data_IF_825710095023
#
_entry.id   IF_825710095023
#
_cell.length_a   1.000
_cell.length_b   1.000
_cell.length_c   1.000
_cell.angle_alpha   90.00
_cell.angle_beta   90.00
_cell.angle_gamma   90.00
#
_symmetry.space_group_name_H-M   'P 1'
#
loop_
_entity.id
_entity.type
_entity.pdbx_description
1 polymer ?
#
# COMPACT_ATOMS: atom_id res chain seq x y z
N UNK A 1 -32.63 46.05 0.01
CA UNK A 1 -32.47 44.46 0.56
C UNK A 1 -32.87 43.33 -0.65
N UNK A 2 -31.92 42.48 -0.55
CA UNK A 2 -31.51 41.42 -1.32
C UNK A 2 -32.23 40.29 -1.14
N UNK A 3 -33.27 39.41 -2.03
CA UNK A 3 -33.77 38.20 -1.67
C UNK A 3 -33.08 36.87 -1.58
N UNK A 4 -32.70 36.27 -0.07
CA UNK A 4 -32.23 35.33 0.20
C UNK A 4 -33.15 34.07 -0.89
N UNK A 5 -32.15 33.89 -2.12
CA UNK A 5 -32.65 32.27 -2.44
C UNK A 5 -32.57 30.97 -2.49
N UNK A 6 -32.71 31.02 -0.72
CA UNK A 6 -32.06 29.32 -0.36
C UNK A 6 -33.06 28.37 -1.32
N UNK A 7 -32.03 28.15 -2.13
CA UNK A 7 -32.22 26.74 -2.93
C UNK A 7 -31.67 25.63 -1.98
N UNK A 8 -33.08 25.43 -1.56
CA UNK A 8 -33.14 23.82 -1.16
C UNK A 8 -32.84 22.50 -2.02
N UNK A 9 -31.72 22.30 -1.78
CA UNK A 9 -30.97 21.18 -2.80
C UNK A 9 -31.43 20.03 -2.61
N UNK A 10 -32.77 19.71 -3.69
CA UNK A 10 -33.53 18.49 -3.78
C UNK A 10 -32.24 17.21 -3.99
N UNK A 11 -31.87 16.39 -3.39
CA UNK A 11 -31.51 15.21 -4.04
C UNK A 11 -32.54 14.83 -4.93
N UNK A 12 -31.93 14.58 -6.09
CA UNK A 12 -32.71 13.55 -7.09
C UNK A 12 -32.14 12.24 -6.85
N UNK A 13 -32.78 11.17 -6.74
CA UNK A 13 -31.92 10.05 -6.89
C UNK A 13 -32.06 9.90 -8.36
N UNK A 14 -30.74 9.49 -8.81
CA UNK A 14 -30.19 9.14 -10.24
C UNK A 14 -30.39 8.26 -9.84
N UNK A 15 -31.33 7.30 -10.05
CA UNK A 15 -31.17 5.79 -10.06
C UNK A 15 -30.87 5.82 -11.55
N UNK A 16 -29.90 5.07 -11.95
CA UNK A 16 -29.31 4.82 -13.55
C UNK A 16 -29.84 3.51 -13.07
N UNK A 17 -30.61 3.63 -14.33
CA UNK A 17 -31.03 2.17 -14.91
C UNK A 17 -30.31 1.48 -15.35
N UNK A 18 -30.31 0.16 -14.13
CA UNK A 18 -29.09 -0.95 -14.43
C UNK A 18 -29.63 -1.57 -16.01
N UNK A 19 -28.67 -1.09 -16.50
CA UNK A 19 -29.14 -1.78 -17.95
C UNK A 19 -28.75 -2.99 -17.78
N UNK A 20 -29.92 -4.02 -17.66
CA UNK A 20 -29.56 -5.63 -18.09
C UNK A 20 -29.68 -5.49 -19.62
N UNK A 21 -28.04 -5.72 -19.71
CA UNK A 21 -28.31 -6.38 -21.36
C UNK A 21 -27.44 -5.71 -21.94
N UNK A 22 -25.90 -6.64 -21.52
CA UNK A 22 -25.05 -7.35 -22.15
C UNK A 22 -23.59 -7.44 -21.18
N UNK A 23 -23.57 -9.26 -21.78
CA UNK A 23 -22.56 -10.03 -21.02
C UNK A 23 -21.50 -9.33 -22.18
N UNK A 24 -20.71 -8.30 -21.72
CA UNK A 24 -19.52 -7.57 -22.45
C UNK A 24 -19.17 -9.00 -23.22
N UNK A 25 -19.01 -9.28 -24.53
CA UNK A 25 -18.30 -10.42 -25.46
C UNK A 25 -16.82 -10.51 -25.04
N UNK A 26 -16.64 -11.32 -23.38
CA UNK A 26 -15.12 -10.96 -22.71
C UNK A 26 -14.13 -11.23 -23.27
N UNK A 27 -14.22 -12.06 -24.70
CA UNK A 27 -13.27 -12.34 -25.82
C UNK A 27 -12.95 -11.10 -26.61
N UNK A 28 -13.44 -10.08 -26.30
CA UNK A 28 -12.81 -8.82 -26.89
C UNK A 28 -11.89 -7.99 -25.96
N UNK A 29 -12.72 -8.01 -24.51
CA UNK A 29 -12.06 -7.19 -23.33
C UNK A 29 -10.88 -8.09 -22.99
N UNK A 30 -11.39 -9.57 -23.02
CA UNK A 30 -9.53 -10.34 -22.71
C UNK A 30 -8.86 -10.12 -23.78
N UNK A 31 -8.69 -10.00 -24.83
CA UNK A 31 -8.16 -9.68 -26.40
C UNK A 31 -7.31 -8.04 -26.16
N UNK A 32 -8.16 -7.22 -25.69
CA UNK A 32 -7.77 -5.62 -25.10
C UNK A 32 -7.02 -6.17 -24.35
N UNK A 33 -7.08 -6.54 -22.78
CA UNK A 33 -6.45 -6.80 -21.37
C UNK A 33 -4.70 -7.80 -22.29
N UNK A 34 -5.44 -8.21 -22.76
CA UNK A 34 -3.43 -9.75 -22.83
C UNK A 34 -2.98 -8.97 -23.92
N UNK A 35 -3.47 -7.98 -24.13
CA UNK A 35 -2.47 -6.82 -25.55
C UNK A 35 -1.63 -5.96 -24.56
N UNK A 36 -2.08 -5.69 -23.54
CA UNK A 36 -1.62 -4.95 -22.95
C UNK A 36 0.38 -5.44 -22.33
N UNK A 37 1.11 -4.39 -22.84
CA UNK A 37 2.34 -5.16 -22.40
C UNK A 37 2.78 -5.44 -20.84
N UNK A 38 2.98 -6.54 -20.02
CA UNK A 38 3.24 -6.69 -19.11
C UNK A 38 4.10 -6.06 -18.58
N UNK A 39 4.14 -5.22 -17.66
CA UNK A 39 5.35 -4.40 -16.97
C UNK A 39 6.31 -5.51 -16.02
N UNK A 40 7.56 -4.90 -16.43
CA UNK A 40 8.70 -5.27 -15.92
C UNK A 40 8.84 -5.42 -14.05
N UNK A 41 8.84 -7.08 -13.18
CA UNK A 41 8.52 -6.92 -12.26
C UNK A 41 9.38 -5.55 -11.56
N UNK A 42 9.00 -5.43 -10.57
CA UNK A 42 9.85 -4.23 -10.05
C UNK A 42 10.56 -5.31 -8.90
N UNK A 43 11.69 -4.73 -8.52
CA UNK A 43 13.19 -5.17 -7.76
C UNK A 43 12.23 -5.26 -6.32
N UNK A 44 12.49 -7.31 -5.72
CA UNK A 44 12.16 -7.15 -4.70
C UNK A 44 12.71 -6.19 -3.49
N UNK A 45 12.00 -5.89 -2.94
CA UNK A 45 11.77 -4.82 -1.16
C UNK A 45 12.72 -5.89 -0.72
N UNK A 46 13.65 -5.33 0.00
CA UNK A 46 14.50 -6.20 0.68
C UNK A 46 14.36 -5.81 2.20
N UNK A 47 13.33 -5.38 2.49
CA UNK A 47 12.86 -5.43 3.70
C UNK A 47 11.71 -6.59 3.91
N UNK A 48 11.16 -6.76 2.83
CA UNK A 48 10.18 -8.01 3.15
C UNK A 48 10.56 -9.30 2.12
N UNK A 49 11.22 -9.05 1.21
CA UNK A 49 12.04 -10.61 1.67
C UNK A 49 12.91 -11.05 3.12
N UNK A 50 13.32 -9.92 3.64
CA UNK A 50 14.32 -10.46 4.94
C UNK A 50 12.81 -10.46 6.52
N UNK A 51 11.88 -9.73 5.73
CA UNK A 51 10.67 -10.41 6.55
C UNK A 51 9.62 -11.97 6.36
N UNK A 52 10.11 -12.06 5.31
CA UNK A 52 9.29 -13.26 4.80
C UNK A 52 10.51 -14.41 5.41
N UNK A 53 12.22 -14.39 4.84
CA UNK A 53 12.72 -15.20 5.53
C UNK A 53 12.29 -15.66 6.98
N UNK A 54 12.20 -14.58 7.72
CA UNK A 54 12.78 -14.85 8.95
C UNK A 54 11.34 -14.60 9.98
N UNK A 55 10.71 -14.08 9.59
CA UNK A 55 8.89 -14.23 10.07
C UNK A 55 8.09 -15.44 9.58
N UNK A 56 7.98 -15.66 8.52
CA UNK A 56 6.94 -16.39 7.64
C UNK A 56 7.66 -17.78 7.93
N UNK A 57 8.68 -18.15 7.04
CA UNK A 57 9.23 -19.42 6.91
C UNK A 57 9.37 -20.30 8.01
N UNK A 58 9.55 -19.64 9.65
CA UNK A 58 9.00 -20.85 10.27
C UNK A 58 7.90 -21.39 11.23
N UNK A 59 6.99 -20.46 9.87
CA UNK A 59 6.02 -21.21 10.05
C UNK A 59 4.82 -22.22 8.50
N UNK A 60 6.18 -22.15 8.12
CA UNK A 60 5.84 -22.94 6.33
C UNK A 60 6.34 -24.35 6.66
N UNK A 61 5.08 -25.04 6.26
CA UNK A 61 5.43 -26.34 6.47
C UNK A 61 6.67 -26.77 5.62
N UNK A 62 7.35 -28.16 5.64
CA UNK A 62 8.41 -28.67 5.49
C UNK A 62 8.65 -28.26 3.28
N UNK A 63 6.91 -29.06 3.20
CA UNK A 63 7.16 -29.30 1.43
C UNK A 63 7.16 -27.79 0.87
N UNK A 64 6.91 -26.79 1.45
CA UNK A 64 6.73 -25.85 0.71
C UNK A 64 8.11 -24.76 1.03
N UNK A 65 8.90 -24.87 2.48
CA UNK A 65 10.16 -23.96 2.74
C UNK A 65 11.41 -24.15 2.03
N UNK A 66 11.47 -24.88 1.32
CA UNK A 66 12.29 -24.88 0.42
C UNK A 66 12.35 -24.02 -1.02
N UNK A 67 11.04 -23.31 -1.27
CA UNK A 67 10.50 -22.49 -2.10
C UNK A 67 11.17 -21.32 -2.64
N UNK A 68 11.03 -20.64 -3.46
CA UNK A 68 12.45 -19.79 -4.49
C UNK A 68 11.94 -18.85 -3.38
N UNK A 69 10.49 -18.30 -2.79
CA UNK A 69 10.14 -17.51 -1.84
C UNK A 69 10.98 -17.31 -0.24
N UNK A 70 11.69 -18.68 -0.13
CA UNK A 70 12.15 -18.77 1.75
C UNK A 70 13.72 -18.43 1.47
N UNK A 71 14.20 -18.33 -0.14
CA UNK A 71 15.51 -18.71 -0.26
C UNK A 71 15.98 -17.49 1.17
N UNK A 72 17.85 -18.34 1.36
CA UNK A 72 18.70 -17.84 2.36
C UNK A 72 19.08 -16.40 1.87
N UNK A 73 18.90 -15.32 2.92
CA UNK A 73 19.35 -13.66 2.78
C UNK A 73 20.78 -13.77 2.13
N UNK A 74 21.15 -13.28 1.14
CA UNK A 74 22.34 -12.49 1.15
C UNK A 74 22.74 -11.79 1.94
N UNK A 75 24.05 -11.54 2.45
CA UNK A 75 24.60 -10.41 3.32
C UNK A 75 24.45 -8.80 2.87
N UNK A 76 24.05 -8.59 1.67
CA UNK A 76 23.91 -6.83 0.96
C UNK A 76 22.02 -6.79 1.87
N UNK A 77 21.69 -7.79 1.41
CA UNK A 77 19.80 -7.96 1.31
C UNK A 77 19.36 -7.80 3.13
N UNK A 78 20.38 -8.49 4.02
CA UNK A 78 20.35 -8.47 5.37
C UNK A 78 20.72 -6.61 5.71
N UNK A 79 21.41 -5.63 5.32
CA UNK A 79 21.97 -5.10 5.76
C UNK A 79 21.20 -4.09 5.14
N UNK A 80 20.66 -3.77 4.03
CA UNK A 80 19.75 -2.86 3.38
C UNK A 80 18.60 -2.79 4.17
N UNK A 81 17.94 -4.20 4.50
CA UNK A 81 17.26 -4.14 5.22
C UNK A 81 17.25 -3.49 6.48
N UNK A 82 18.54 -3.61 7.14
CA UNK A 82 18.22 -2.80 8.55
C UNK A 82 18.79 -1.59 8.13
N UNK A 83 19.13 -1.04 7.19
CA UNK A 83 19.62 0.53 7.34
C UNK A 83 18.26 1.29 6.62
N UNK A 84 17.02 0.61 6.08
CA UNK A 84 15.83 0.94 5.58
C UNK A 84 15.31 1.25 7.22
N UNK A 85 15.09 -0.12 7.88
CA UNK A 85 14.71 0.51 8.99
C UNK A 85 14.88 0.92 9.47
N UNK A 86 16.40 1.42 9.88
CA UNK A 86 17.23 2.15 11.07
C UNK A 86 16.79 3.59 10.63
N UNK A 87 16.90 4.04 9.21
CA UNK A 87 16.25 5.45 8.44
C UNK A 87 15.00 5.76 9.21
N UNK A 88 14.34 4.43 8.90
CA UNK A 88 12.65 5.19 9.39
C UNK A 88 12.69 5.15 10.88
N UNK A 89 13.56 4.52 12.00
CA UNK A 89 13.01 4.85 13.54
C UNK A 89 13.87 5.89 13.57
N UNK A 90 14.64 6.79 13.00
CA UNK A 90 15.27 7.95 13.03
C UNK A 90 14.46 9.07 12.99
N UNK A 91 13.96 8.85 11.61
CA UNK A 91 12.59 9.78 11.44
C UNK A 91 11.83 9.56 12.51
N UNK A 92 11.10 8.69 12.59
CA UNK A 92 10.10 8.17 13.61
C UNK A 92 10.32 9.32 15.21
N UNK A 93 11.81 8.84 15.34
CA UNK A 93 12.20 9.34 16.78
C UNK A 93 12.32 11.01 16.76
N UNK A 94 12.80 11.33 15.74
CA UNK A 94 12.66 12.73 15.36
C UNK A 94 11.79 13.77 15.14
N UNK A 95 10.73 13.18 14.78
CA UNK A 95 9.33 13.92 14.86
C UNK A 95 8.61 13.72 16.35
N UNK A 96 8.74 12.43 16.94
CA UNK A 96 8.30 12.47 18.50
C UNK A 96 9.13 13.31 19.26
N UNK A 97 10.60 14.14 19.18
CA UNK A 97 11.33 14.68 20.12
C UNK A 97 10.66 16.58 19.87
N UNK A 98 10.68 16.69 18.34
CA UNK A 98 9.97 17.85 17.93
C UNK A 98 8.44 18.19 18.53
N UNK A 99 7.44 17.08 18.44
CA UNK A 99 6.12 17.12 19.27
C UNK A 99 6.22 17.45 20.53
N UNK A 100 7.36 16.84 21.20
CA UNK A 100 7.50 17.07 22.67
C UNK A 100 7.87 18.28 22.91
N UNK A 101 9.00 18.50 22.49
CA UNK A 101 9.34 20.28 22.18
C UNK A 101 8.42 21.35 22.39
N UNK A 102 7.64 21.00 21.11
CA UNK A 102 6.05 22.13 21.00
C UNK A 102 5.18 21.53 22.27
N UNK A 103 5.09 20.98 22.69
CA UNK A 103 3.79 20.72 23.57
C UNK A 103 4.88 21.22 25.05
N UNK A 104 6.09 21.10 25.57
CA UNK A 104 6.77 21.67 26.33
C UNK A 104 7.07 23.23 26.06
N UNK A 105 6.98 23.87 25.33
CA UNK A 105 6.72 25.09 25.23
C UNK A 105 5.58 25.96 25.59
N UNK A 106 4.34 25.16 24.62
CA UNK A 106 2.89 25.75 24.98
C UNK A 106 2.57 25.72 26.46
N UNK A 107 2.86 24.38 27.46
CA UNK A 107 2.69 24.49 28.76
C UNK A 107 3.51 25.76 30.25
N UNK A 108 4.24 26.42 29.23
CA UNK A 108 4.64 27.51 29.84
C UNK A 108 3.85 29.33 29.58
N UNK A 109 3.45 29.33 28.98
CA UNK A 109 2.18 30.00 28.57
C UNK A 109 0.65 30.06 29.57
#
# INVERSE_FOLDING_TARGET
MLPNTTSEGKWVNLLRPLQHNIPPDTTEFDAEWRSIPKATNPPANPEKVSDIYKKVLPFVPAEFANGPLYQKLTADVEECSRSIKRSRQQKANAKRKEKKSDEGENAIV
#
